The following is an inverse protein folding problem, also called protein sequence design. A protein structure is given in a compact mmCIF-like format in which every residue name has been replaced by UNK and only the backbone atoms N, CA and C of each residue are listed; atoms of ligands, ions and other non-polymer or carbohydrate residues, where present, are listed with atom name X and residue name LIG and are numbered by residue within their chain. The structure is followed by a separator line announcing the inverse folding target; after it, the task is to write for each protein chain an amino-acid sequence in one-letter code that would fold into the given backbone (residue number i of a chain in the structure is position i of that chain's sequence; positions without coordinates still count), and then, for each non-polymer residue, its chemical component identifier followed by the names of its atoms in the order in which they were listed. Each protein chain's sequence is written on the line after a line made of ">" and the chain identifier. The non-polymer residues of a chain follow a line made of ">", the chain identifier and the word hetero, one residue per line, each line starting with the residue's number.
data_IF_461249528040
#
_entry.id   IF_461249528040
#
_cell.length_a   1.000
_cell.length_b   1.000
_cell.length_c   1.000
_cell.angle_alpha   90.00
_cell.angle_beta   90.00
_cell.angle_gamma   90.00
#
_symmetry.space_group_name_H-M   'P 1'
#
loop_
_entity.id
_entity.type
_entity.pdbx_description
1 polymer ?
#
# COMPACT_ATOMS: atom_id res chain seq x y z
N UNK A 1 -26.28 46.83 -62.18
CA UNK A 1 -25.32 47.38 -60.76
C UNK A 1 -24.27 45.88 -60.64
N UNK A 2 -23.39 45.64 -61.28
CA UNK A 2 -22.03 46.32 -60.95
C UNK A 2 -21.12 46.35 -60.13
N UNK A 3 -20.30 45.17 -60.18
CA UNK A 3 -19.00 45.28 -59.24
C UNK A 3 -19.10 44.31 -57.99
N UNK A 4 -18.08 42.83 -57.62
CA UNK A 4 -17.52 43.04 -58.69
C UNK A 4 -16.70 41.23 -57.66
N UNK A 5 -16.69 40.60 -58.14
CA UNK A 5 -16.15 39.37 -57.79
C UNK A 5 -14.71 39.63 -59.24
N UNK A 6 -13.48 39.50 -57.57
CA UNK A 6 -12.20 39.41 -58.41
C UNK A 6 -11.34 38.54 -57.52
N UNK A 7 -11.14 37.23 -58.30
CA UNK A 7 -9.96 36.00 -57.47
C UNK A 7 -8.39 36.78 -57.54
N UNK A 8 -7.69 36.81 -56.56
CA UNK A 8 -6.47 37.00 -56.91
C UNK A 8 -5.87 36.08 -56.35
N UNK A 9 -5.27 34.62 -57.00
CA UNK A 9 -3.87 33.94 -56.63
C UNK A 9 -2.83 34.27 -56.05
N UNK A 10 -2.07 33.79 -55.16
CA UNK A 10 -0.83 33.27 -54.80
C UNK A 10 -0.07 34.10 -54.86
N UNK A 11 0.89 34.53 -53.14
CA UNK A 11 1.90 34.54 -53.09
C UNK A 11 2.89 34.37 -51.68
N UNK A 12 3.41 32.94 -51.98
CA UNK A 12 3.83 32.46 -50.63
C UNK A 12 4.83 33.17 -50.42
N UNK A 13 4.30 34.14 -49.23
CA UNK A 13 5.63 34.78 -48.37
C UNK A 13 6.16 34.19 -47.12
N UNK A 14 7.35 33.51 -47.25
CA UNK A 14 7.68 32.99 -46.00
C UNK A 14 8.61 34.29 -45.45
N UNK A 15 7.28 34.28 -44.31
CA UNK A 15 8.06 35.27 -43.19
C UNK A 15 9.42 35.01 -42.62
N UNK A 16 11.21 35.15 -43.34
CA UNK A 16 11.92 35.08 -43.15
C UNK A 16 12.15 35.89 -41.60
N UNK A 17 11.52 35.79 -40.61
CA UNK A 17 12.16 36.64 -39.45
C UNK A 17 12.22 36.10 -38.47
N UNK A 18 13.48 35.29 -38.74
CA UNK A 18 14.23 34.86 -37.28
C UNK A 18 14.18 35.67 -36.04
N UNK A 19 13.10 36.71 -35.48
CA UNK A 19 13.68 37.04 -33.73
C UNK A 19 14.38 36.58 -33.37
N UNK A 20 15.43 36.89 -33.41
CA UNK A 20 16.31 36.28 -32.15
C UNK A 20 16.49 37.91 -31.67
N UNK A 21 15.08 37.03 -30.37
CA UNK A 21 15.11 38.20 -29.11
C UNK A 21 15.92 37.54 -28.12
N UNK A 22 17.23 38.10 -27.87
CA UNK A 22 18.08 38.26 -27.04
C UNK A 22 17.41 37.87 -25.45
N UNK A 23 17.02 36.80 -25.24
CA UNK A 23 15.91 37.26 -24.00
C UNK A 23 16.04 36.70 -22.58
N UNK A 24 16.87 37.92 -22.22
CA UNK A 24 17.51 37.94 -20.73
C UNK A 24 16.54 38.57 -20.01
N UNK A 25 15.40 38.91 -20.75
CA UNK A 25 13.69 39.09 -19.79
C UNK A 25 12.95 38.31 -19.49
N UNK A 26 12.63 37.08 -20.86
CA UNK A 26 12.01 35.68 -20.48
C UNK A 26 12.74 35.09 -19.45
N UNK A 27 14.28 35.42 -18.93
CA UNK A 27 14.72 34.67 -18.22
C UNK A 27 14.29 34.84 -16.42
N UNK A 28 14.22 35.99 -16.12
CA UNK A 28 13.78 36.54 -15.06
C UNK A 28 12.03 36.19 -15.38
N UNK A 29 11.51 36.64 -16.15
CA UNK A 29 10.01 36.09 -16.30
C UNK A 29 9.74 34.76 -15.84
N UNK A 30 10.42 33.70 -16.59
CA UNK A 30 10.35 32.60 -16.18
C UNK A 30 10.69 32.14 -14.91
N UNK A 31 11.47 32.49 -14.11
CA UNK A 31 12.41 32.73 -12.85
C UNK A 31 11.00 32.53 -12.27
N UNK A 32 10.65 33.92 -11.98
CA UNK A 32 8.87 34.46 -11.13
C UNK A 32 7.60 33.38 -11.80
N UNK A 33 7.81 33.35 -12.93
CA UNK A 33 6.76 32.06 -13.19
C UNK A 33 6.62 31.20 -12.66
N UNK A 34 7.53 30.25 -12.48
CA UNK A 34 8.31 29.13 -11.84
C UNK A 34 8.09 29.04 -10.34
N UNK A 35 8.73 29.97 -9.87
CA UNK A 35 8.42 30.37 -7.95
C UNK A 35 6.93 30.37 -7.51
N UNK A 36 6.11 31.49 -8.71
CA UNK A 36 4.60 31.73 -8.63
C UNK A 36 4.03 30.52 -8.39
N UNK A 37 4.36 29.67 -9.29
CA UNK A 37 3.55 28.37 -9.47
C UNK A 37 3.44 27.37 -8.38
N UNK A 38 5.19 26.82 -7.95
CA UNK A 38 5.32 26.18 -7.13
C UNK A 38 4.80 26.96 -5.66
N UNK A 39 4.79 28.40 -5.14
CA UNK A 39 4.29 28.74 -4.48
C UNK A 39 2.60 28.60 -4.22
N UNK A 40 1.93 28.55 -5.21
CA UNK A 40 0.32 28.37 -5.37
C UNK A 40 -0.10 27.03 -4.82
N UNK A 41 0.96 26.38 -5.28
CA UNK A 41 0.98 24.65 -4.71
C UNK A 41 0.78 24.52 -3.53
N UNK A 42 2.05 25.39 -3.21
CA UNK A 42 2.45 25.29 -1.49
C UNK A 42 1.29 25.78 -0.32
N UNK A 43 0.42 26.95 -1.05
CA UNK A 43 -0.15 27.46 -0.19
C UNK A 43 -1.11 26.59 -0.61
N UNK A 44 -2.01 26.18 -1.73
CA UNK A 44 -3.00 25.15 -1.22
C UNK A 44 -2.65 24.00 -0.22
N UNK A 45 -1.63 23.33 -0.12
CA UNK A 45 -1.25 22.17 0.71
C UNK A 45 -1.23 22.93 2.48
N UNK A 46 -0.41 24.12 2.37
CA UNK A 46 -0.44 24.58 3.52
C UNK A 46 -1.67 24.68 4.44
N UNK A 47 -2.58 24.94 4.11
CA UNK A 47 -4.24 24.45 4.66
C UNK A 47 -4.01 23.05 5.79
N UNK A 48 -3.36 22.14 5.43
CA UNK A 48 -3.60 21.33 5.84
C UNK A 48 -2.18 20.72 7.16
N UNK A 49 -1.73 21.81 7.25
CA UNK A 49 -0.28 21.42 8.07
C UNK A 49 -0.93 21.49 8.97
N UNK A 50 -0.79 20.77 10.57
CA UNK A 50 -0.46 20.97 12.03
C UNK A 50 -1.62 20.25 12.32
N UNK A 51 -2.03 20.29 13.72
CA UNK A 51 -2.91 19.21 14.23
C UNK A 51 -4.13 20.22 14.29
N UNK A 52 -4.78 21.93 13.59
CA UNK A 52 -5.65 22.37 13.29
C UNK A 52 -5.78 22.40 11.36
N UNK A 53 -5.04 21.54 11.34
CA UNK A 53 -4.88 21.17 9.72
C UNK A 53 -6.21 20.69 9.05
N UNK A 54 -7.03 20.86 7.93
CA UNK A 54 -8.48 20.38 7.31
C UNK A 54 -7.97 19.76 6.44
N UNK A 55 -8.81 18.85 6.43
CA UNK A 55 -8.65 17.90 5.30
C UNK A 55 -9.19 17.89 4.20
N UNK A 56 -8.50 17.03 2.61
CA UNK A 56 -9.21 17.83 1.69
C UNK A 56 -10.09 16.76 1.02
N UNK A 57 -10.89 17.27 0.15
CA UNK A 57 -12.01 16.31 -0.10
C UNK A 57 -11.53 16.33 -1.90
N UNK A 58 -11.08 15.15 -2.76
CA UNK A 58 -10.64 15.28 -3.73
C UNK A 58 -11.67 14.45 -5.04
N UNK A 59 -11.98 14.98 -5.34
CA UNK A 59 -12.94 13.92 -6.36
C UNK A 59 -12.19 14.11 -7.61
N UNK A 60 -12.15 12.43 -8.11
CA UNK A 60 -11.50 11.92 -9.30
C UNK A 60 -12.26 11.98 -10.21
N UNK A 61 -11.66 12.16 -11.79
CA UNK A 61 -12.28 12.18 -12.69
C UNK A 61 -13.31 10.78 -12.94
N UNK A 62 -12.96 10.01 -12.15
CA UNK A 62 -13.64 8.20 -12.65
C UNK A 62 -15.01 8.67 -10.97
N UNK A 63 -14.85 9.64 -10.38
CA UNK A 63 -16.48 10.20 -9.57
C UNK A 63 -15.66 9.10 -7.92
N UNK A 64 -14.67 8.85 -8.04
CA UNK A 64 -14.25 8.31 -6.40
C UNK A 64 -13.89 9.97 -5.94
N UNK A 65 -14.00 9.83 -4.75
CA UNK A 65 -13.82 10.81 -3.83
C UNK A 65 -12.73 10.18 -2.80
N UNK A 66 -11.57 11.04 -2.91
CA UNK A 66 -10.73 10.58 -1.33
C UNK A 66 -11.10 12.13 -0.73
N UNK A 67 -10.68 11.30 0.51
CA UNK A 67 -10.44 12.46 1.86
C UNK A 67 -9.35 12.21 2.22
N UNK A 68 -8.25 13.07 2.49
CA UNK A 68 -7.07 13.20 3.25
C UNK A 68 -6.42 13.95 3.78
N UNK A 69 -5.46 14.11 4.63
CA UNK A 69 -5.10 15.29 5.85
C UNK A 69 -3.19 15.22 4.73
N UNK A 70 -2.84 13.99 4.30
CA UNK A 70 -1.69 13.40 3.88
C UNK A 70 -1.59 14.33 2.35
N UNK A 71 -0.11 15.23 2.63
CA UNK A 71 0.53 15.99 1.48
C UNK A 71 0.81 15.25 0.35
N UNK A 72 1.36 13.91 0.65
CA UNK A 72 1.67 13.46 -0.82
C UNK A 72 0.31 12.78 -1.33
N UNK A 73 -0.17 12.55 -0.47
CA UNK A 73 -1.55 12.47 -1.42
C UNK A 73 -2.67 13.31 -2.17
N UNK A 74 -2.17 14.14 -1.35
CA UNK A 74 -3.08 15.54 -2.11
C UNK A 74 -2.68 15.94 -3.68
N UNK A 75 -0.82 15.92 -3.39
CA UNK A 75 -0.19 15.88 -4.42
C UNK A 75 -0.26 15.04 -5.81
N UNK A 76 -0.47 14.09 -5.24
CA UNK A 76 -0.14 12.89 -6.06
C UNK A 76 -1.58 12.61 -7.09
N UNK A 77 -2.68 13.20 -6.21
CA UNK A 77 -4.25 13.34 -6.68
C UNK A 77 -4.41 14.37 -7.75
N UNK A 78 -4.20 15.86 -7.30
CA UNK A 78 -4.05 17.00 -8.24
C UNK A 78 -3.10 16.89 -9.58
N UNK A 79 -3.90 17.16 -10.28
CA UNK A 79 -3.21 17.28 -11.87
C UNK A 79 -2.36 18.58 -11.87
N UNK A 80 -1.06 18.65 -11.57
CA UNK A 80 -0.22 19.68 -12.01
C UNK A 80 0.44 19.56 -12.95
N UNK A 81 0.04 20.87 -14.22
CA UNK A 81 0.19 21.24 -15.31
C UNK A 81 1.73 21.71 -15.60
N UNK A 82 1.68 22.49 -14.64
CA UNK A 82 3.51 23.23 -14.15
C UNK A 82 4.59 22.12 -13.78
N UNK A 83 5.80 22.30 -14.61
CA UNK A 83 6.87 21.46 -14.81
C UNK A 83 7.35 22.06 -12.97
N UNK A 84 8.05 22.90 -12.60
CA UNK A 84 7.96 23.62 -11.32
C UNK A 84 7.38 23.17 -10.35
N UNK A 85 5.87 22.92 -10.40
CA UNK A 85 4.70 22.34 -9.55
C UNK A 85 4.74 21.45 -9.03
N UNK A 86 5.22 20.43 -10.72
CA UNK A 86 5.40 18.39 -10.33
C UNK A 86 6.87 18.47 -9.84
N UNK A 87 7.58 19.28 -9.47
CA UNK A 87 8.63 18.65 -8.76
C UNK A 87 8.16 18.90 -7.53
N UNK A 88 7.13 19.90 -6.78
CA UNK A 88 7.13 19.52 -5.08
C UNK A 88 6.45 18.29 -5.19
N UNK A 89 5.76 17.44 -5.96
CA UNK A 89 5.04 16.25 -5.62
C UNK A 89 6.25 15.10 -5.68
N UNK A 90 6.60 15.10 -6.76
CA UNK A 90 8.16 14.42 -6.17
C UNK A 90 8.63 14.45 -5.07
N UNK A 91 8.90 16.05 -4.82
CA UNK A 91 9.61 16.03 -3.62
C UNK A 91 8.93 15.75 -2.39
N UNK A 92 7.78 15.34 -2.56
CA UNK A 92 6.43 15.27 -1.44
C UNK A 92 6.76 13.80 -1.41
N UNK A 93 6.81 12.81 -2.77
CA UNK A 93 6.74 11.43 -2.56
C UNK A 93 8.26 11.15 -1.85
N UNK A 94 9.24 11.78 -2.47
CA UNK A 94 10.63 10.92 -1.69
C UNK A 94 10.55 11.65 -0.42
N UNK A 95 10.11 12.40 0.37
CA UNK A 95 9.95 12.43 1.70
C UNK A 95 8.66 10.95 2.55
N UNK A 96 7.48 10.61 2.01
CA UNK A 96 7.20 9.71 2.26
C UNK A 96 7.76 8.01 1.92
N UNK A 97 8.57 8.22 1.06
CA UNK A 97 9.43 7.14 1.14
C UNK A 97 10.59 7.18 1.75
N UNK A 98 11.17 8.04 2.39
CA UNK A 98 12.24 7.92 2.87
C UNK A 98 12.30 8.19 4.54
N UNK A 99 11.24 9.01 4.82
CA UNK A 99 10.49 9.18 6.30
C UNK A 99 9.44 8.71 6.79
N UNK A 100 8.61 8.89 5.59
CA UNK A 100 6.83 8.49 5.76
C UNK A 100 6.07 9.54 6.64
N UNK A 101 6.40 10.71 7.33
CA UNK A 101 5.93 11.78 7.79
C UNK A 101 6.68 13.07 7.34
N UNK A 102 6.38 14.18 7.63
CA UNK A 102 6.54 15.61 7.34
C UNK A 102 6.10 15.99 5.30
N UNK A 103 5.46 14.91 4.40
CA UNK A 103 5.11 15.00 3.36
C UNK A 103 4.31 16.76 3.00
N UNK A 104 3.66 17.03 4.09
CA UNK A 104 2.89 18.24 4.07
C UNK A 104 4.23 19.33 4.40
N UNK A 105 5.16 19.31 5.70
CA UNK A 105 6.08 20.05 5.94
C UNK A 105 6.62 20.62 4.81
N UNK A 106 7.54 19.36 4.09
CA UNK A 106 8.53 19.51 3.40
C UNK A 106 8.06 20.54 2.04
N UNK A 107 7.01 20.48 1.52
CA UNK A 107 6.37 21.36 0.59
C UNK A 107 6.28 22.83 0.84
N UNK A 108 5.37 23.12 1.86
CA UNK A 108 5.54 24.72 2.72
C UNK A 108 6.86 24.70 3.32
N UNK A 109 7.80 24.70 3.31
CA UNK A 109 9.15 24.67 3.62
C UNK A 109 9.53 25.06 2.12
N UNK A 110 9.76 23.97 1.14
CA UNK A 110 9.96 24.18 0.10
C UNK A 110 9.32 25.62 -0.39
N UNK A 111 8.00 26.26 -0.54
CA UNK A 111 6.85 27.58 -1.05
C UNK A 111 7.58 28.42 -0.23
N UNK A 112 7.77 27.97 0.85
CA UNK A 112 8.41 29.46 1.97
C UNK A 112 9.41 29.99 1.51
N UNK A 113 10.77 28.69 1.30
CA UNK A 113 12.15 29.05 0.53
C UNK A 113 12.40 30.29 -0.31
N UNK A 114 11.22 28.80 -1.37
CA UNK A 114 11.05 29.90 -3.11
C UNK A 114 10.85 31.37 -2.68
N UNK A 115 9.90 31.82 -1.91
CA UNK A 115 9.26 33.06 -1.61
C UNK A 115 10.25 33.90 -1.28
N UNK A 116 11.44 33.37 -0.70
CA UNK A 116 12.57 34.57 0.17
C UNK A 116 13.83 34.77 -0.92
N UNK A 117 13.66 33.33 -1.63
CA UNK A 117 14.45 33.44 -2.68
C UNK A 117 14.02 34.67 -3.73
N UNK A 118 12.76 34.56 -3.80
CA UNK A 118 12.18 35.80 -5.00
C UNK A 118 12.24 37.56 -4.15
N UNK A 119 12.38 37.36 -3.27
CA UNK A 119 12.66 38.87 -2.59
C UNK A 119 14.03 38.95 -2.92
N UNK A 120 15.09 38.06 -2.77
CA UNK A 120 16.24 38.19 -2.86
C UNK A 120 17.06 38.43 -4.31
N UNK A 121 16.33 38.27 -5.23
CA UNK A 121 16.00 37.81 -6.80
C UNK A 121 16.09 39.34 -7.31
N UNK A 122 14.34 39.85 -6.51
CA UNK A 122 14.51 41.17 -6.47
C UNK A 122 14.94 42.39 -6.28
N UNK A 123 16.34 42.19 -5.21
CA UNK A 123 17.24 42.90 -4.51
C UNK A 123 18.51 43.17 -5.47
N UNK A 124 18.64 42.21 -6.63
CA UNK A 124 19.87 42.04 -7.42
C UNK A 124 20.60 40.97 -7.23
N UNK A 125 20.44 40.22 -6.44
CA UNK A 125 21.07 39.42 -5.54
C UNK A 125 21.31 37.99 -6.98
N UNK A 126 22.62 37.38 -7.54
CA UNK A 126 22.53 36.19 -8.59
C UNK A 126 21.84 35.36 -8.37
N UNK A 127 21.29 34.24 -8.61
CA UNK A 127 20.40 33.06 -8.43
C UNK A 127 21.29 32.17 -8.01
N UNK A 128 22.50 31.78 -8.60
CA UNK A 128 23.56 30.97 -8.01
C UNK A 128 24.53 31.20 -6.73
N UNK A 129 24.79 32.36 -6.51
CA UNK A 129 24.10 32.84 -4.88
C UNK A 129 23.50 32.27 -3.97
N UNK A 130 22.39 32.34 -4.16
CA UNK A 130 21.19 32.02 -3.55
C UNK A 130 21.42 30.79 -3.25
N UNK A 131 20.98 29.79 -4.37
CA UNK A 131 21.42 28.20 -4.76
C UNK A 131 22.39 27.97 -3.65
N UNK A 132 23.22 28.29 -3.61
CA UNK A 132 24.86 27.87 -2.81
C UNK A 132 24.81 27.92 -1.70
N UNK A 133 24.12 29.44 -0.96
CA UNK A 133 23.60 29.82 0.29
C UNK A 133 22.89 28.83 0.90
N UNK A 134 21.60 28.82 0.27
CA UNK A 134 20.89 27.83 0.26
C UNK A 134 21.32 26.34 0.97
N UNK A 135 22.09 25.63 0.22
CA UNK A 135 23.33 24.30 0.17
C UNK A 135 23.85 24.74 1.49
N UNK A 136 24.59 25.67 1.96
CA UNK A 136 25.19 25.91 3.09
C UNK A 136 24.56 25.78 4.33
N UNK A 137 23.45 26.25 4.09
CA UNK A 137 22.22 26.42 4.99
C UNK A 137 21.68 25.03 5.30
N UNK A 138 21.63 24.27 4.72
CA UNK A 138 20.75 23.20 4.70
C UNK A 138 20.93 21.88 5.23
N UNK A 139 22.73 22.05 5.36
CA UNK A 139 23.90 21.24 5.57
C UNK A 139 23.83 21.77 7.14
N UNK A 140 23.90 23.38 7.57
CA UNK A 140 24.49 23.86 8.71
C UNK A 140 23.36 23.51 9.13
N UNK A 141 21.87 23.74 8.97
CA UNK A 141 20.82 22.95 9.59
C UNK A 141 20.85 21.50 10.23
N UNK A 142 21.29 20.93 9.63
CA UNK A 142 21.25 19.40 9.75
C UNK A 142 22.34 19.14 11.07
N UNK A 143 23.45 19.80 11.29
CA UNK A 143 24.45 19.82 12.04
C UNK A 143 23.44 20.00 13.44
N UNK A 144 23.16 21.25 13.22
CA UNK A 144 22.03 21.84 14.46
C UNK A 144 20.80 20.99 15.06
N UNK A 145 20.13 20.09 14.18
CA UNK A 145 18.54 19.38 14.43
C UNK A 145 19.69 18.46 15.21
N UNK A 146 20.51 17.81 14.70
CA UNK A 146 21.34 16.60 15.19
C UNK A 146 22.06 17.18 16.72
N UNK A 147 22.35 18.28 17.11
CA UNK A 147 22.70 18.88 18.54
C UNK A 147 21.59 18.64 19.23
N UNK A 148 20.25 18.84 18.87
CA UNK A 148 19.29 19.03 19.77
C UNK A 148 18.66 17.84 19.53
N UNK A 149 18.87 17.28 19.05
CA UNK A 149 18.64 15.64 19.21
C UNK A 149 18.63 14.60 20.22
N UNK A 150 17.17 14.29 21.09
CA UNK A 150 17.74 13.47 22.00
C UNK A 150 17.18 12.10 21.99
N UNK A 151 18.58 10.93 22.24
CA UNK A 151 18.63 10.04 22.09
C UNK A 151 17.19 9.00 22.24
N UNK A 152 16.65 8.12 21.74
CA UNK A 152 15.41 7.47 22.28
C UNK A 152 15.85 6.36 22.35
N UNK A 153 15.38 5.46 23.32
CA UNK A 153 15.59 3.81 23.70
C UNK A 153 14.52 3.10 22.91
N UNK A 154 14.73 1.78 22.20
CA UNK A 154 13.79 0.56 21.69
C UNK A 154 12.73 -0.10 22.71
N UNK A 155 13.78 0.03 24.20
CA UNK A 155 12.70 -0.26 25.40
C UNK A 155 12.03 0.94 26.03
N UNK A 156 12.09 1.93 25.73
CA UNK A 156 11.01 2.84 26.25
C UNK A 156 9.58 2.95 25.26
N UNK A 157 8.69 2.52 25.45
CA UNK A 157 7.57 2.54 24.76
C UNK A 157 6.90 3.32 25.14
N UNK A 158 7.03 4.28 25.85
CA UNK A 158 6.08 5.36 26.33
C UNK A 158 6.26 6.46 25.34
N UNK A 159 7.55 6.67 25.05
CA UNK A 159 7.97 7.54 24.19
C UNK A 159 7.77 7.13 22.73
N UNK A 160 7.89 6.09 22.48
CA UNK A 160 7.32 5.97 21.30
C UNK A 160 5.91 5.86 20.86
N UNK A 161 4.92 5.65 22.10
CA UNK A 161 4.07 5.80 21.69
C UNK A 161 3.26 7.25 21.86
N UNK A 162 4.21 7.93 22.11
CA UNK A 162 4.00 9.55 22.48
C UNK A 162 4.12 10.29 21.49
N UNK A 163 4.78 9.41 20.24
CA UNK A 163 5.77 10.27 19.02
C UNK A 163 4.69 9.77 18.60
N UNK A 164 4.42 8.34 18.00
CA UNK A 164 2.85 8.11 17.39
C UNK A 164 1.66 8.59 17.34
N UNK A 165 1.26 8.76 18.36
CA UNK A 165 0.03 9.21 18.98
C UNK A 165 0.16 10.82 18.39
N UNK A 166 1.38 11.83 18.54
CA UNK A 166 1.63 13.12 17.99
C UNK A 166 1.35 13.11 16.39
N UNK A 167 1.67 12.37 15.64
CA UNK A 167 1.84 12.11 14.55
C UNK A 167 0.66 12.00 14.02
N UNK A 168 -0.77 10.97 14.83
CA UNK A 168 -2.05 10.85 14.60
C UNK A 168 -2.49 12.33 14.92
N UNK A 169 -2.40 12.66 15.56
CA UNK A 169 -3.53 13.73 16.50
C UNK A 169 -3.51 15.25 15.23
N UNK A 170 -3.08 15.21 13.98
CA UNK A 170 -3.59 16.07 12.66
C UNK A 170 -4.65 15.42 12.08
N UNK A 171 -4.98 14.01 12.03
CA UNK A 171 -5.52 13.63 10.94
C UNK A 171 -6.93 13.27 11.96
N UNK A 172 -8.00 12.67 10.49
CA UNK A 172 -9.25 12.23 11.02
C UNK A 172 -9.43 11.07 12.34
N UNK A 173 -8.50 10.18 12.14
CA UNK A 173 -8.28 9.17 13.54
C UNK A 173 -7.42 10.06 14.89
N UNK A 174 -7.42 11.21 15.20
CA UNK A 174 -7.25 12.18 16.26
C UNK A 174 -7.56 11.07 17.36
N UNK A 175 -9.24 11.30 17.58
CA UNK A 175 -9.68 10.71 18.50
C UNK A 175 -9.72 9.52 19.13
N UNK A 176 -9.07 8.48 18.35
CA UNK A 176 -8.91 7.36 18.58
C UNK A 176 -7.15 7.10 18.62
N UNK A 177 -6.29 8.33 18.42
CA UNK A 177 -5.01 8.08 18.84
C UNK A 177 -4.84 7.03 19.97
N UNK A 178 -5.24 7.30 21.06
CA UNK A 178 -4.94 6.50 22.49
C UNK A 178 -5.09 4.70 22.41
N UNK A 179 -5.89 4.37 21.00
CA UNK A 179 -5.94 3.15 20.85
C UNK A 179 -5.07 2.71 19.66
N UNK A 180 -4.95 3.45 18.46
CA UNK A 180 -4.07 3.82 17.38
C UNK A 180 -2.37 3.73 17.39
N UNK A 181 -2.03 4.62 18.36
CA UNK A 181 -0.56 4.69 18.72
C UNK A 181 0.09 3.39 19.16
N UNK A 182 -0.66 2.58 20.33
CA UNK A 182 -0.19 1.64 21.01
C UNK A 182 0.03 0.37 20.30
N UNK A 183 -0.66 0.32 19.06
CA UNK A 183 -0.97 -0.86 18.47
C UNK A 183 0.15 -0.47 17.31
N UNK A 184 0.26 0.81 16.57
CA UNK A 184 1.47 0.51 15.91
C UNK A 184 2.65 0.30 16.48
N UNK A 185 3.24 0.62 17.58
CA UNK A 185 4.84 0.22 18.35
C UNK A 185 4.58 -1.20 18.73
N UNK A 186 3.32 -1.43 18.76
CA UNK A 186 3.47 -3.08 19.51
C UNK A 186 3.84 -3.54 17.93
N UNK A 187 2.99 -3.13 16.92
CA UNK A 187 3.22 -3.83 15.86
C UNK A 187 4.67 -3.49 15.09
N UNK A 188 5.53 -2.57 15.44
CA UNK A 188 6.47 -2.35 14.32
C UNK A 188 7.55 -3.37 15.77
N UNK A 189 7.20 -3.04 16.91
CA UNK A 189 8.21 -4.11 18.16
C UNK A 189 8.11 -5.26 17.92
N UNK A 190 7.05 -5.97 17.33
CA UNK A 190 6.66 -7.75 17.38
C UNK A 190 7.94 -7.93 16.03
N UNK A 191 7.98 -6.79 14.68
CA UNK A 191 8.72 -7.19 13.23
C UNK A 191 10.08 -6.63 13.55
N UNK A 192 10.83 -6.42 14.46
CA UNK A 192 12.24 -5.84 15.25
C UNK A 192 13.04 -6.46 15.22
N UNK A 193 14.03 -7.04 14.41
CA UNK A 193 14.94 -8.09 15.07
C UNK A 193 15.83 -7.42 15.82
N UNK A 194 16.15 -8.18 17.24
CA UNK A 194 17.66 -7.86 18.06
C UNK A 194 18.94 -8.08 17.40
N UNK A 195 18.72 -8.89 16.36
CA UNK A 195 20.02 -8.85 15.57
C UNK A 195 20.74 -7.83 15.15
N UNK A 196 19.61 -7.05 13.88
CA UNK A 196 19.84 -6.08 12.87
C UNK A 196 18.64 -5.09 13.17
N UNK A 197 18.65 -4.60 14.24
CA UNK A 197 17.34 -3.24 14.36
C UNK A 197 17.29 -2.33 13.76
N UNK A 198 17.93 -2.05 12.79
CA UNK A 198 18.56 -0.96 11.38
C UNK A 198 18.03 -1.54 10.11
N UNK A 199 17.31 -3.13 10.34
CA UNK A 199 16.38 -3.48 8.89
C UNK A 199 14.74 -3.69 9.42
N UNK A 200 14.01 -2.56 9.46
CA UNK A 200 12.24 -3.05 9.89
C UNK A 200 12.16 -2.61 8.46
N UNK A 201 11.34 -3.36 8.12
CA UNK A 201 10.69 -3.73 6.49
C UNK A 201 9.21 -3.44 6.78
N UNK A 202 8.31 -2.78 6.59
CA UNK A 202 7.04 -2.44 6.82
C UNK A 202 6.03 -3.26 5.92
N UNK A 203 6.62 -4.22 4.63
CA UNK A 203 6.26 -5.32 4.01
C UNK A 203 5.58 -6.04 5.12
N UNK A 204 6.46 -6.20 6.13
CA UNK A 204 5.99 -7.40 7.31
C UNK A 204 4.89 -7.34 8.08
N UNK A 205 4.93 -5.69 8.12
CA UNK A 205 3.34 -5.74 8.73
C UNK A 205 2.10 -5.36 7.13
N UNK A 206 1.19 -6.22 7.66
CA UNK A 206 0.12 -6.32 6.70
C UNK A 206 -1.17 -5.10 7.32
N UNK A 207 -1.70 -4.02 7.05
CA UNK A 207 -2.77 -3.89 7.01
C UNK A 207 -3.88 -4.21 6.28
N UNK A 208 -4.75 -4.83 6.80
CA UNK A 208 -5.88 -5.72 6.62
C UNK A 208 -7.16 -4.79 6.45
N UNK A 209 -8.15 -4.40 5.54
CA UNK A 209 -9.53 -3.22 5.91
C UNK A 209 -10.36 -4.19 5.46
N UNK A 210 -11.44 -3.58 6.55
CA UNK A 210 -12.98 -3.87 6.22
C UNK A 210 -13.72 -3.16 6.64
N UNK A 211 -14.85 -3.46 5.86
CA UNK A 211 -16.04 -1.97 6.49
C UNK A 211 -17.05 -2.91 7.29
N UNK A 212 -17.42 -1.77 7.82
CA UNK A 212 -18.42 -2.22 9.24
C UNK A 212 -17.51 -2.40 10.71
N UNK A 213 -18.08 -1.71 11.71
CA UNK A 213 -18.47 -1.49 12.78
C UNK A 213 -17.65 0.04 12.96
N UNK A 214 -17.13 0.23 13.54
CA UNK A 214 -15.62 1.40 14.24
C UNK A 214 -14.29 1.27 14.23
N UNK A 215 -14.04 2.03 13.81
CA UNK A 215 -12.32 2.03 14.41
C UNK A 215 -11.58 1.90 15.46
N UNK A 216 -12.55 1.45 16.42
CA UNK A 216 -12.62 1.34 17.71
C UNK A 216 -12.10 -0.30 18.11
N UNK A 217 -13.02 -0.87 16.77
CA UNK A 217 -12.75 -2.26 16.87
C UNK A 217 -11.58 -2.75 16.05
N UNK A 218 -10.65 -1.99 15.95
CA UNK A 218 -8.98 -2.45 15.08
C UNK A 218 -8.38 -2.60 16.29
N UNK A 219 -7.86 -4.26 15.83
CA UNK A 219 -7.44 -4.86 16.85
C UNK A 219 -6.12 -4.82 15.72
N UNK A 220 -4.57 -5.67 16.50
CA UNK A 220 -3.58 -6.22 16.69
C UNK A 220 -3.75 -7.75 16.45
N UNK A 221 -3.88 -8.47 15.38
CA UNK A 221 -3.65 -9.91 15.41
C UNK A 221 -2.41 -10.26 14.94
N UNK A 222 -1.73 -11.53 16.27
CA UNK A 222 -0.53 -12.15 15.40
C UNK A 222 -0.36 -13.26 15.09
N UNK A 223 -1.25 -13.32 13.95
CA UNK A 223 -1.08 -13.90 12.56
C UNK A 223 -1.30 -13.51 11.59
N UNK A 224 -2.14 -14.11 10.29
CA UNK A 224 -2.53 -13.96 9.09
C UNK A 224 -4.32 -13.79 9.41
N UNK A 225 -4.60 -12.46 8.47
CA UNK A 225 -5.85 -11.97 8.33
C UNK A 225 -6.40 -12.23 6.62
N UNK A 226 -7.09 -12.56 6.24
CA UNK A 226 -7.38 -13.01 5.04
C UNK A 226 -8.97 -12.05 5.29
N UNK A 227 -9.38 -11.58 3.91
CA UNK A 227 -10.44 -10.39 3.73
C UNK A 227 -11.22 -11.62 3.01
N UNK A 228 -10.79 -12.76 2.23
CA UNK A 228 -11.58 -13.66 1.75
C UNK A 228 -12.69 -14.35 2.43
N UNK A 229 -13.80 -14.74 1.64
CA UNK A 229 -14.62 -15.52 2.59
C UNK A 229 -14.55 -17.23 1.97
N UNK A 230 -14.22 -18.22 2.71
CA UNK A 230 -14.18 -19.27 2.55
C UNK A 230 -14.99 -19.86 1.87
N UNK A 231 -14.32 -20.70 0.78
CA UNK A 231 -15.59 -21.53 0.21
C UNK A 231 -16.65 -21.98 0.40
N UNK A 232 -17.80 -21.69 0.67
CA UNK A 232 -19.38 -22.15 1.51
C UNK A 232 -19.76 -23.23 0.46
N UNK A 233 -19.83 -23.18 -0.99
CA UNK A 233 -20.00 -24.18 -1.95
C UNK A 233 -20.36 -25.73 -1.60
N UNK A 234 -20.05 -26.05 -0.64
CA UNK A 234 -20.04 -27.41 -0.36
C UNK A 234 -19.58 -28.16 0.99
N UNK A 235 -20.20 -27.01 2.05
CA UNK A 235 -20.32 -27.45 3.17
C UNK A 235 -18.76 -27.74 3.90
N UNK A 236 -17.89 -26.74 3.61
CA UNK A 236 -16.43 -26.97 3.88
C UNK A 236 -16.21 -25.94 5.59
N UNK A 237 -15.38 -26.93 5.96
CA UNK A 237 -15.56 -26.94 7.54
C UNK A 237 -15.11 -24.87 8.04
N UNK A 238 -15.76 -24.08 8.85
CA UNK A 238 -15.51 -22.94 9.61
C UNK A 238 -14.44 -22.74 10.13
N UNK A 239 -14.45 -23.68 11.21
CA UNK A 239 -13.12 -23.50 12.10
C UNK A 239 -12.41 -24.93 12.23
N UNK A 240 -11.33 -24.76 12.34
CA UNK A 240 -10.19 -25.74 12.00
C UNK A 240 -9.62 -25.63 13.34
N UNK A 241 -9.00 -26.57 14.11
CA UNK A 241 -8.29 -26.51 15.26
C UNK A 241 -7.15 -27.29 15.09
N UNK A 242 -6.00 -27.22 14.95
CA UNK A 242 -4.47 -28.02 14.82
C UNK A 242 -4.04 -27.95 13.28
N UNK A 243 -4.52 -26.85 12.53
CA UNK A 243 -4.46 -26.67 10.82
C UNK A 243 -3.13 -27.18 10.50
N UNK A 244 -2.40 -28.29 9.49
CA UNK A 244 -1.90 -27.86 8.75
C UNK A 244 -1.80 -27.29 7.28
N UNK A 245 -2.00 -26.17 6.91
CA UNK A 245 -2.17 -25.39 6.13
C UNK A 245 -1.31 -25.30 5.01
N UNK A 246 -1.45 -25.25 3.86
CA UNK A 246 -0.66 -25.43 2.11
C UNK A 246 -0.48 -24.18 1.95
N UNK A 247 0.69 -23.53 1.04
CA UNK A 247 0.25 -22.72 0.45
C UNK A 247 0.57 -23.31 -1.08
N UNK A 248 -0.93 -23.30 -2.32
CA UNK A 248 -0.61 -23.18 -3.64
C UNK A 248 -0.31 -22.66 -4.43
N UNK A 249 0.37 -22.88 -5.49
CA UNK A 249 0.73 -21.91 -6.84
C UNK A 249 0.18 -23.15 -8.02
N UNK A 250 -0.40 -24.27 -8.03
CA UNK A 250 -1.06 -24.57 -9.04
C UNK A 250 -2.49 -25.09 -8.88
N UNK A 251 -3.18 -24.90 -10.05
CA UNK A 251 -4.83 -25.17 -10.44
C UNK A 251 -5.41 -26.16 -9.52
N UNK A 252 -6.39 -25.92 -9.24
CA UNK A 252 -7.49 -28.18 -9.11
C UNK A 252 -8.38 -27.92 -10.44
N UNK A 253 -7.96 -27.91 -11.31
CA UNK A 253 -9.09 -27.71 -12.21
C UNK A 253 -8.94 -29.16 -13.23
N UNK A 254 -9.85 -29.10 -13.77
CA UNK A 254 -9.81 -30.53 -15.46
C UNK A 254 -8.74 -30.40 -16.18
N UNK A 255 -7.44 -30.98 -16.49
CA UNK A 255 -6.43 -30.90 -17.26
C UNK A 255 -6.49 -29.99 -18.36
N UNK A 256 -6.20 -28.93 -18.37
CA UNK A 256 -6.10 -27.96 -19.86
C UNK A 256 -4.89 -27.77 -20.36
N UNK A 257 -4.78 -27.96 -21.32
CA UNK A 257 -3.11 -27.46 -21.89
C UNK A 257 -3.06 -26.12 -22.15
N UNK A 258 -1.67 -25.46 -22.21
CA UNK A 258 -1.19 -24.20 -22.32
C UNK A 258 -1.28 -23.82 -23.99
N UNK A 259 -1.21 -25.03 -24.99
CA UNK A 259 -1.66 -24.52 -25.86
C UNK A 259 -3.47 -25.55 -26.52
N UNK A 260 -3.68 -24.62 -27.49
CA UNK A 260 -5.48 -24.72 -28.24
C UNK A 260 -5.16 -26.05 -28.12
N UNK A 261 -6.06 -27.09 -27.86
CA UNK A 261 -6.57 -28.41 -27.88
C UNK A 261 -8.09 -28.18 -28.00
N UNK A 262 -8.39 -29.46 -28.88
CA UNK A 262 -9.76 -29.82 -29.07
C UNK A 262 -9.63 -31.24 -29.04
N UNK A 263 -10.73 -31.69 -28.09
CA UNK A 263 -11.19 -32.81 -27.70
C UNK A 263 -12.36 -32.98 -28.48
N UNK A 264 -12.12 -34.30 -30.02
CA UNK A 264 -12.65 -34.80 -30.80
C UNK A 264 -13.83 -35.64 -30.08
N UNK A 265 -15.14 -35.57 -29.77
CA UNK A 265 -16.02 -36.93 -29.29
C UNK A 265 -16.44 -37.26 -30.72
N UNK A 266 -16.17 -38.88 -31.01
CA UNK A 266 -16.27 -39.37 -31.97
C UNK A 266 -17.55 -40.64 -31.70
N UNK A 267 -17.71 -40.72 -29.92
CA UNK A 267 -18.81 -41.70 -29.99
C UNK A 267 -19.59 -41.00 -28.75
N UNK A 268 -20.65 -41.85 -28.21
CA UNK A 268 -21.29 -41.39 -26.79
C UNK A 268 -20.90 -41.93 -25.94
N UNK A 269 -20.21 -43.20 -25.64
CA UNK A 269 -19.49 -43.77 -24.62
C UNK A 269 -18.62 -43.01 -24.90
N UNK A 270 -17.62 -42.95 -25.59
CA UNK A 270 -16.28 -41.67 -25.17
C UNK A 270 -16.51 -40.65 -24.17
N UNK A 271 -17.74 -39.79 -24.51
CA UNK A 271 -18.34 -38.66 -23.63
C UNK A 271 -18.57 -39.31 -22.09
N UNK A 272 -19.18 -40.42 -21.62
CA UNK A 272 -18.84 -40.23 -20.23
C UNK A 272 -17.10 -41.15 -20.01
N UNK A 273 -16.46 -41.70 -20.95
CA UNK A 273 -14.86 -41.63 -20.14
C UNK A 273 -13.99 -40.60 -19.61
N UNK A 274 -14.83 -39.63 -20.59
CA UNK A 274 -13.77 -38.16 -20.68
C UNK A 274 -14.26 -37.71 -19.05
N UNK A 275 -15.51 -37.48 -19.02
CA UNK A 275 -16.45 -37.34 -17.70
C UNK A 275 -15.53 -37.72 -16.28
N UNK A 276 -15.39 -39.10 -16.58
CA UNK A 276 -14.81 -39.93 -15.33
C UNK A 276 -13.42 -40.02 -15.21
N UNK A 277 -12.56 -39.30 -16.27
CA UNK A 277 -11.36 -39.17 -16.05
C UNK A 277 -11.25 -38.22 -15.73
N UNK A 278 -12.07 -36.77 -16.12
CA UNK A 278 -11.67 -35.58 -15.60
C UNK A 278 -12.09 -35.50 -13.66
N UNK A 279 -13.16 -36.64 -13.77
CA UNK A 279 -13.13 -36.42 -12.01
C UNK A 279 -12.46 -37.24 -11.06
N UNK A 280 -11.66 -38.66 -12.32
CA UNK A 280 -10.87 -39.48 -11.52
C UNK A 280 -9.18 -38.29 -11.10
N UNK A 281 -9.24 -37.29 -12.06
CA UNK A 281 -8.17 -36.44 -11.84
C UNK A 281 -7.61 -35.23 -10.90
N UNK A 282 -9.08 -35.15 -10.19
CA UNK A 282 -9.29 -34.00 -9.74
C UNK A 282 -9.26 -34.79 -8.23
N UNK A 283 -9.94 -35.82 -8.18
CA UNK A 283 -9.86 -36.90 -6.74
C UNK A 283 -8.57 -37.64 -6.98
N UNK A 284 -7.72 -37.46 -7.74
CA UNK A 284 -6.45 -38.10 -7.45
C UNK A 284 -5.45 -36.65 -6.73
N UNK A 285 -5.78 -35.41 -7.09
CA UNK A 285 -4.91 -34.65 -6.30
C UNK A 285 -5.63 -34.70 -5.20
N UNK A 286 -6.85 -34.56 -4.89
CA UNK A 286 -7.80 -34.44 -3.05
C UNK A 286 -6.90 -35.20 -2.29
N UNK A 287 -6.87 -36.76 -3.18
CA UNK A 287 -6.47 -38.13 -2.40
C UNK A 287 -4.69 -37.70 -2.05
N UNK A 288 -4.06 -36.86 -2.62
CA UNK A 288 -2.37 -36.64 -2.36
C UNK A 288 -2.67 -35.35 -1.34
N UNK A 289 -3.22 -34.84 -1.44
CA UNK A 289 -3.63 -33.35 -0.31
C UNK A 289 -3.83 -33.97 1.04
N UNK A 290 -5.03 -35.23 0.90
CA UNK A 290 -5.13 -36.16 2.38
C UNK A 290 -4.07 -36.40 2.57
N UNK A 291 -3.47 -36.87 1.66
CA UNK A 291 -2.48 -37.88 2.29
C UNK A 291 -1.47 -37.32 3.16
N UNK A 292 -0.88 -36.00 2.52
CA UNK A 292 -0.25 -35.45 3.35
C UNK A 292 -0.44 -35.08 4.50
N UNK A 293 -1.84 -34.67 5.18
CA UNK A 293 -2.60 -34.18 6.43
C UNK A 293 -2.96 -32.99 6.44
N UNK A 294 -2.77 -32.66 5.47
CA UNK A 294 -3.07 -30.96 5.07
C UNK A 294 -4.70 -30.58 5.12
N UNK A 295 -5.00 -29.67 6.28
CA UNK A 295 -6.48 -29.23 6.99
C UNK A 295 -6.61 -28.15 6.15
N UNK A 296 -5.73 -26.80 5.68
CA UNK A 296 -6.12 -25.91 5.25
C UNK A 296 -5.56 -25.60 3.99
N UNK A 297 -6.02 -25.05 3.21
CA UNK A 297 -5.66 -25.09 1.53
C UNK A 297 -5.46 -23.10 1.35
N UNK A 298 -4.55 -22.73 1.01
CA UNK A 298 -4.54 -21.38 0.50
C UNK A 298 -4.14 -21.93 -1.13
N UNK A 299 -4.96 -21.14 -1.96
CA UNK A 299 -4.94 -21.06 -3.28
C UNK A 299 -4.28 -19.76 -3.47
N UNK A 300 -3.22 -19.92 -4.37
CA UNK A 300 -3.02 -18.70 -5.12
C UNK A 300 -3.99 -18.50 -6.52
N UNK A 301 -4.69 -17.25 -6.80
CA UNK A 301 -5.55 -16.55 -7.50
C UNK A 301 -4.62 -17.21 -9.18
N UNK A 302 -5.06 -17.67 -10.03
CA UNK A 302 -4.77 -18.04 -11.04
C UNK A 302 -5.72 -17.05 -12.41
N UNK A 303 -5.14 -16.14 -13.47
CA UNK A 303 -5.53 -15.29 -14.34
C UNK A 303 -5.76 -16.24 -15.12
N UNK A 304 -4.95 -16.80 -15.91
CA UNK A 304 -4.39 -17.85 -16.70
C UNK A 304 -5.87 -18.99 -16.96
N UNK A 305 -6.42 -19.36 -15.55
CA UNK A 305 -7.08 -20.18 -15.87
C UNK A 305 -7.92 -20.63 -14.27
N UNK A 306 -9.09 -21.64 -14.30
CA UNK A 306 -9.48 -21.46 -13.00
C UNK A 306 -8.71 -22.30 -12.23
N UNK A 307 -8.70 -21.41 -10.83
CA UNK A 307 -8.08 -21.36 -9.82
C UNK A 307 -8.68 -23.15 -9.29
N UNK A 308 -9.69 -23.21 -9.10
CA UNK A 308 -10.62 -24.25 -8.61
C UNK A 308 -12.08 -24.32 -9.18
N UNK A 309 -12.21 -25.48 -9.39
CA UNK A 309 -14.03 -25.78 -9.84
C UNK A 309 -14.92 -26.09 -8.86
N UNK A 310 -16.14 -26.11 -9.05
CA UNK A 310 -17.02 -26.59 -8.35
C UNK A 310 -16.90 -28.15 -7.69
N UNK A 311 -16.54 -28.55 -8.62
CA UNK A 311 -16.63 -30.58 -8.64
C UNK A 311 -15.19 -30.71 -7.53
N UNK A 312 -14.25 -29.67 -7.69
CA UNK A 312 -13.06 -30.12 -6.84
C UNK A 312 -13.52 -29.57 -5.57
N UNK A 313 -14.25 -28.09 -5.14
CA UNK A 313 -14.90 -27.79 -3.97
C UNK A 313 -15.42 -28.95 -3.26
N UNK A 314 -16.17 -29.57 -3.86
CA UNK A 314 -17.13 -30.46 -3.49
C UNK A 314 -16.47 -31.53 -3.03
N UNK A 315 -14.96 -32.15 -3.75
CA UNK A 315 -14.42 -33.05 -3.10
C UNK A 315 -13.13 -32.84 -1.96
N UNK A 316 -12.97 -31.24 -1.73
CA UNK A 316 -12.29 -30.60 -0.62
C UNK A 316 -12.94 -30.18 0.77
N UNK A 317 -14.16 -30.57 0.13
CA UNK A 317 -15.15 -30.66 1.39
C UNK A 317 -15.82 -31.90 1.94
N UNK A 318 -15.76 -33.20 1.10
CA UNK A 318 -15.79 -34.26 1.70
C UNK A 318 -14.37 -34.38 2.40
N UNK A 319 -13.55 -34.50 2.14
CA UNK A 319 -12.09 -34.41 2.71
C UNK A 319 -11.98 -33.60 3.61
N UNK A 320 -13.18 -32.70 4.22
CA UNK A 320 -12.90 -31.54 5.18
C UNK A 320 -11.53 -30.77 5.48
N UNK A 321 -11.52 -30.38 4.06
CA UNK A 321 -10.09 -29.20 3.74
C UNK A 321 -11.07 -27.88 3.62
N UNK A 322 -10.07 -26.96 5.00
CA UNK A 322 -10.70 -25.69 5.00
C UNK A 322 -10.15 -25.00 3.26
N UNK A 323 -10.59 -24.43 2.02
CA UNK A 323 -9.91 -23.64 1.12
C UNK A 323 -10.40 -22.23 1.21
N UNK A 324 -9.18 -21.67 1.07
CA UNK A 324 -9.02 -20.44 1.16
C UNK A 324 -8.53 -19.74 -0.57
N UNK A 325 -9.62 -19.49 -1.34
CA UNK A 325 -9.75 -19.16 -2.96
C UNK A 325 -8.94 -17.71 -3.18
N UNK A 326 -8.17 -17.54 -4.67
CA UNK A 326 -7.95 -16.42 -4.61
C UNK A 326 -7.33 -15.47 -3.77
N UNK A 327 -5.82 -16.19 -3.08
CA UNK A 327 -4.68 -15.62 -2.47
C UNK A 327 -3.61 -14.70 -3.68
N UNK A 328 -3.56 -13.06 -3.50
CA UNK A 328 -2.63 -12.39 -4.52
C UNK A 328 -1.46 -12.89 -4.41
N UNK A 329 -0.69 -12.65 -5.59
CA UNK A 329 0.91 -13.58 -5.67
C UNK A 329 1.67 -12.69 -4.38
N UNK A 330 1.30 -11.38 -4.39
CA UNK A 330 2.14 -10.25 -3.39
C UNK A 330 2.12 -10.63 -1.75
N UNK A 331 0.80 -11.41 -1.90
CA UNK A 331 0.84 -11.82 -0.36
C UNK A 331 1.44 -13.23 0.00
N UNK A 332 1.87 -13.76 -1.32
CA UNK A 332 2.95 -15.17 -0.68
C UNK A 332 3.60 -15.28 -0.38
N UNK A 333 5.05 -13.96 -0.53
CA UNK A 333 5.75 -14.07 0.01
C UNK A 333 5.31 -13.86 1.59
N UNK A 334 4.46 -12.98 2.41
CA UNK A 334 3.99 -12.63 3.43
C UNK A 334 3.57 -13.86 4.02
N UNK A 335 2.54 -14.58 3.55
CA UNK A 335 1.89 -15.84 3.81
C UNK A 335 3.22 -16.83 4.22
N UNK A 336 4.45 -17.09 3.73
CA UNK A 336 5.47 -18.10 3.67
C UNK A 336 6.66 -17.74 4.63
N UNK A 337 6.27 -16.58 5.01
CA UNK A 337 7.10 -15.60 5.91
C UNK A 337 6.32 -16.09 7.52
N UNK A 338 4.92 -15.60 7.20
CA UNK A 338 4.46 -15.80 8.77
C UNK A 338 4.22 -17.41 9.57
N UNK A 339 3.78 -18.35 8.34
CA UNK A 339 4.08 -20.01 8.70
C UNK A 339 4.85 -20.40 8.52
N UNK A 340 6.40 -20.02 8.36
CA UNK A 340 7.39 -20.94 8.00
C UNK A 340 6.87 -22.01 6.91
N UNK A 341 6.19 -21.22 5.83
CA UNK A 341 5.68 -22.83 4.74
C UNK A 341 6.52 -22.45 3.56
N UNK A 342 6.36 -23.33 2.75
CA UNK A 342 7.46 -23.31 1.16
C UNK A 342 5.98 -23.38 0.39
N UNK A 343 5.94 -22.41 -0.90
CA UNK A 343 4.78 -22.34 -1.73
C UNK A 343 5.25 -23.33 -2.73
N UNK A 344 3.71 -24.67 -2.62
CA UNK A 344 3.91 -26.14 -3.41
C UNK A 344 3.98 -25.20 -5.12
N UNK A 345 4.37 -25.53 -6.13
CA UNK A 345 4.30 -25.23 -7.52
C UNK A 345 3.93 -26.35 -8.04
N UNK A 346 3.61 -28.03 -7.51
CA UNK A 346 3.26 -28.88 -8.48
C UNK A 346 2.56 -30.04 -6.99
N UNK A 347 2.03 -30.56 -7.83
CA UNK A 347 1.49 -31.53 -6.64
C UNK A 347 1.83 -32.53 -6.15
N UNK A 348 3.33 -33.05 -7.11
CA UNK A 348 4.31 -34.21 -6.77
C UNK A 348 5.06 -33.97 -5.57
N UNK A 349 5.27 -32.58 -5.73
CA UNK A 349 6.17 -31.91 -4.09
C UNK A 349 5.55 -31.66 -2.84
N UNK A 350 3.93 -32.65 -3.35
CA UNK A 350 2.86 -31.82 -1.93
C UNK A 350 3.75 -32.56 -0.56
N UNK A 351 4.66 -32.80 0.14
CA UNK A 351 5.31 -33.30 1.06
C UNK A 351 4.86 -32.52 2.54
N UNK A 352 4.66 -33.38 3.82
CA UNK A 352 4.70 -32.70 4.91
C UNK A 352 5.42 -31.86 5.79
N UNK A 353 6.71 -31.50 5.38
CA UNK A 353 7.77 -30.61 5.37
C UNK A 353 7.41 -29.20 5.10
N UNK A 354 6.75 -29.28 4.31
CA UNK A 354 6.16 -27.63 2.95
C UNK A 354 5.07 -27.29 3.88
N UNK A 355 4.20 -27.57 4.92
CA UNK A 355 3.09 -27.36 5.59
C UNK A 355 3.67 -26.18 6.42
N UNK A 356 2.88 -25.75 6.84
CA UNK A 356 2.71 -24.67 7.69
C UNK A 356 1.78 -25.11 8.95
N UNK A 357 1.93 -24.89 10.02
CA UNK A 357 1.64 -25.37 11.35
C UNK A 357 0.71 -23.90 12.26
N UNK A 358 -0.59 -23.72 12.03
CA UNK A 358 -1.07 -23.11 13.14
C UNK A 358 -2.43 -23.59 13.89
N UNK A 359 -2.38 -23.31 15.36
CA UNK A 359 -3.44 -23.79 16.63
C UNK A 359 -4.83 -23.59 15.84
N UNK A 360 -5.21 -22.68 15.64
CA UNK A 360 -6.32 -22.11 15.40
C UNK A 360 -6.84 -21.57 13.89
N UNK A 361 -7.73 -22.12 12.73
CA UNK A 361 -7.89 -21.34 11.98
C UNK A 361 -9.80 -21.77 11.82
N UNK A 362 -10.46 -20.03 11.92
CA UNK A 362 -11.33 -19.87 11.47
C UNK A 362 -11.98 -18.36 11.08
N UNK A 363 -13.10 -18.86 10.50
CA UNK A 363 -14.07 -17.73 9.96
C UNK A 363 -15.43 -17.30 10.53
N UNK A 364 -14.25 -15.79 11.05
CA UNK A 364 -15.12 -15.19 12.02
C UNK A 364 -16.12 -14.49 11.39
N UNK A 365 -17.12 -14.36 11.98
CA UNK A 365 -18.57 -13.35 10.96
C UNK A 365 -18.05 -12.00 12.40
N UNK A 366 -17.63 -10.60 11.25
CA UNK A 366 -17.34 -9.23 12.26
C UNK A 366 -18.64 -8.22 11.64
N UNK A 367 -19.30 -7.97 12.21
CA UNK A 367 -20.69 -7.27 12.42
C UNK A 367 -21.83 -7.68 11.39
N UNK A 368 -22.11 -6.69 10.10
CA UNK A 368 -23.37 -7.29 9.55
C UNK A 368 -23.57 -8.02 8.59
N UNK A 369 -22.65 -9.61 9.00
CA UNK A 369 -22.58 -10.16 7.86
C UNK A 369 -21.30 -10.34 7.11
N UNK A 370 -19.93 -9.73 7.29
CA UNK A 370 -18.90 -9.84 6.61
C UNK A 370 -18.12 -11.02 7.65
N UNK A 371 -17.56 -11.64 6.57
CA UNK A 371 -16.45 -12.36 7.25
C UNK A 371 -15.21 -12.12 6.68
N UNK A 372 -14.48 -12.66 8.17
CA UNK A 372 -12.61 -12.96 7.85
C UNK A 372 -12.23 -13.96 8.18
N UNK A 373 -11.41 -14.44 7.94
CA UNK A 373 -10.68 -15.68 8.15
C UNK A 373 -9.34 -15.43 8.99
N UNK A 374 -9.48 -15.52 9.91
CA UNK A 374 -8.54 -15.12 11.49
C UNK A 374 -7.63 -16.67 11.16
N UNK A 375 -5.96 -16.42 11.20
CA UNK A 375 -5.41 -17.46 11.69
C UNK A 375 -4.70 -17.49 12.64
N UNK A 376 -4.57 -17.85 13.92
CA UNK A 376 -4.37 -17.69 14.92
C UNK A 376 -3.56 -18.84 15.86
N UNK A 377 -2.53 -18.38 16.62
CA UNK A 377 -1.68 -19.63 17.39
C UNK A 377 -0.31 -20.09 16.65
N UNK A 378 0.65 -19.35 15.32
CA UNK A 378 1.47 -20.03 14.90
C UNK A 378 2.61 -20.38 15.91
N UNK A 379 2.97 -21.65 16.18
CA UNK A 379 3.86 -21.99 17.15
C UNK A 379 5.53 -21.04 16.66
N UNK A 380 5.69 -20.89 15.28
CA UNK A 380 7.29 -20.04 14.99
C UNK A 380 6.85 -19.37 14.25
N UNK A 381 5.98 -18.27 15.15
CA UNK A 381 5.29 -17.13 14.13
C UNK A 381 6.89 -16.68 13.29
N UNK A 382 6.60 -16.03 12.15
CA UNK A 382 7.82 -15.06 11.40
C UNK A 382 7.36 -14.01 11.80
N UNK A 383 8.86 -13.24 12.24
CA UNK A 383 8.27 -11.93 12.46
C UNK A 383 7.55 -10.89 11.41
N UNK A 384 6.32 -11.15 11.49
CA UNK A 384 5.48 -10.26 10.94
C UNK A 384 3.93 -10.30 11.52
N UNK A 385 3.01 -9.25 11.06
CA UNK A 385 1.51 -8.87 12.13
C UNK A 385 1.29 -8.31 11.24
N UNK A 386 -0.05 -8.51 11.83
CA UNK A 386 -1.66 -8.23 10.76
C UNK A 386 -2.35 -7.25 11.47
N UNK A 387 -2.33 -6.14 10.96
CA UNK A 387 -3.61 -5.12 11.44
C UNK A 387 -4.50 -5.53 10.74
N UNK A 388 -6.22 -5.53 11.54
CA UNK A 388 -7.61 -5.35 10.82
C UNK A 388 -8.03 -4.30 11.46
N UNK A 389 -7.93 -3.27 10.40
CA UNK A 389 -8.70 -2.04 10.17
C UNK A 389 -10.19 -1.96 9.56
N UNK A 390 -10.76 -1.44 10.98
CA UNK A 390 -12.24 -1.18 10.78
C UNK A 390 -12.96 -0.23 10.60
N UNK A 391 -14.26 0.32 10.11
CA UNK A 391 -14.70 1.69 9.71
C UNK A 391 -15.73 1.49 9.21
N UNK A 392 -16.89 2.66 9.65
CA UNK A 392 -18.23 2.47 9.26
C UNK A 392 -18.28 3.12 7.80
N UNK A 393 -17.54 3.47 7.24
CA UNK A 393 -17.39 4.15 5.30
C UNK A 393 -15.81 3.85 5.09
N UNK A 394 -15.98 3.85 3.77
CA UNK A 394 -14.65 2.92 2.88
C UNK A 394 -13.64 4.61 3.36
N UNK A 395 -14.13 5.47 2.63
CA UNK A 395 -12.98 6.90 3.33
C UNK A 395 -12.56 6.97 4.57
N UNK A 396 -13.07 6.62 5.62
CA UNK A 396 -12.49 6.62 7.04
C UNK A 396 -11.53 5.59 7.16
N UNK A 397 -11.87 3.92 6.48
CA UNK A 397 -10.47 3.09 6.76
C UNK A 397 -9.67 3.33 5.64
N UNK A 398 -10.01 3.85 4.33
CA UNK A 398 -8.53 4.54 3.70
C UNK A 398 -7.49 5.54 4.37
N UNK A 399 -8.42 6.17 4.75
CA UNK A 399 -7.51 7.39 5.75
C UNK A 399 -7.08 6.42 7.03
N UNK A 400 -7.75 5.87 7.65
CA UNK A 400 -7.20 4.99 8.89
C UNK A 400 -6.06 4.20 8.35
N UNK A 401 -6.34 3.88 7.20
CA UNK A 401 -4.87 2.69 7.00
C UNK A 401 -3.43 3.45 6.67
N UNK A 402 -4.16 5.19 5.70
CA UNK A 402 -3.00 5.86 5.47
C UNK A 402 -2.01 6.52 6.97
N UNK A 403 -2.97 6.83 7.76
CA UNK A 403 -2.64 7.45 9.19
C UNK A 403 -1.89 6.06 10.12
N UNK A 404 -1.82 5.27 9.99
CA UNK A 404 -1.32 4.33 10.81
C UNK A 404 -0.59 3.65 9.81
N UNK A 405 -0.23 3.73 8.68
CA UNK A 405 0.85 3.65 7.95
C UNK A 405 1.89 4.82 8.11
N UNK A 406 2.00 6.10 8.22
CA UNK A 406 2.57 7.31 8.88
C UNK A 406 3.20 7.09 10.23
N UNK A 407 1.98 6.55 11.34
CA UNK A 407 2.12 6.11 12.79
C UNK A 407 3.79 4.77 12.47
N UNK A 408 3.19 3.93 11.49
CA UNK A 408 4.55 3.08 11.87
C UNK A 408 5.70 3.32 11.30
N UNK A 409 5.71 4.37 10.32
CA UNK A 409 6.75 4.99 9.38
C UNK A 409 7.46 5.63 10.47
N UNK A 410 7.10 6.47 11.49
CA UNK A 410 7.47 7.52 12.77
C UNK A 410 8.16 6.85 13.44
N UNK A 411 7.31 5.80 14.03
CA UNK A 411 8.00 4.51 15.06
C UNK A 411 9.56 3.56 14.36
N UNK A 412 9.20 3.47 13.05
CA UNK A 412 10.43 2.59 12.62
C UNK A 412 11.43 3.74 12.26
N UNK A 413 11.41 4.68 12.01
CA UNK A 413 12.19 5.96 12.21
C UNK A 413 12.82 6.36 13.32
N UNK A 414 11.95 6.64 14.39
CA UNK A 414 12.37 6.44 16.07
C UNK A 414 13.42 4.88 16.43
N UNK A 415 13.17 3.97 15.83
CA UNK A 415 13.65 2.87 15.85
C UNK A 415 15.05 2.75 15.20
N UNK A 416 15.15 3.37 13.98
CA UNK A 416 16.46 3.59 12.85
C UNK A 416 17.70 4.44 13.29
N UNK A 417 16.87 5.58 13.99
CA UNK A 417 17.67 6.36 14.11
C UNK A 417 17.99 7.33 15.79
N UNK A 418 17.44 6.32 16.42
CA UNK A 418 17.16 6.37 18.12
C UNK A 418 17.74 7.79 18.28
N UNK A 419 16.85 8.86 17.79
CA UNK A 419 17.02 10.45 18.05
C UNK A 419 15.48 10.96 17.34
N UNK A 420 15.01 11.55 18.63
CA UNK A 420 13.77 12.54 18.36
C UNK A 420 14.42 14.01 18.63
N UNK A 421 13.81 14.60 18.00
CA UNK A 421 13.77 16.38 17.47
C UNK A 421 12.82 16.64 18.44
N UNK A 422 12.89 17.92 19.42
CA UNK A 422 11.94 18.34 19.92
C UNK A 422 10.93 19.10 19.36
N UNK A 423 11.13 19.24 18.23
CA UNK A 423 10.33 20.06 17.22
C UNK A 423 8.84 19.14 17.29
N UNK A 424 8.63 18.25 17.05
CA UNK A 424 7.25 17.33 17.21
C UNK A 424 6.44 17.02 18.08
N UNK A 425 6.56 18.15 19.20
CA UNK A 425 5.57 18.21 20.28
C UNK A 425 4.95 19.91 20.18
#
# INVERSE_FOLDING_TARGET
>A
MAAAVTALNTTNARSSKTESYVDNKRRDDIRQANILAARAVADAVRTSLGPKGMDKMISSANGEVIITNDGATILNKMEVLQPAAKMLVDLSRSQDAAAGDGTTTVVVLAGSLLRRSLSLLSAGIHPTVISDSLYKLSVRAVDVLHSMAIPLELSDRDSLVKSAATSLNSKVVSQYSSLLAPLAVDAVLSVVDPEHPDLVDLRDIKIVKKLGGTVDDTELIHGLVFDKKVSHTAGCPTRVENAKIAVIQFQISPPKTDIEQSIIVSDYTQMDRILREERNYILGMVKKIKASGCNVLLIQKSILRDAVTDLSLHYLAEAKILVVKDVERDEIEFITKTLNCLPIANIEHFREEKLGHADLVEEVLIGDGSKIIKITGIKDVGRTTTVLVRGSNQLMIDEAERSLHDALCVVRYGALNLLLCIASF
#
